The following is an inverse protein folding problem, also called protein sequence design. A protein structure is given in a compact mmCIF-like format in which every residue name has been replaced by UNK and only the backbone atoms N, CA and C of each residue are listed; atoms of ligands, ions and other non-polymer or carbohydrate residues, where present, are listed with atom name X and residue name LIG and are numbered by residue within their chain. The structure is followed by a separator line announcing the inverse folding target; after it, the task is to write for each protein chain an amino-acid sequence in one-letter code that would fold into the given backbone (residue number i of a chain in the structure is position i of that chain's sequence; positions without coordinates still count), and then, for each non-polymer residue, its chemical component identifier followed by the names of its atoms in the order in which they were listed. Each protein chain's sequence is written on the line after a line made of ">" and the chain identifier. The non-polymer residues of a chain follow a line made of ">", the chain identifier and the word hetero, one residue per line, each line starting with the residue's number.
data_IF_672141242046
#
_entry.id   IF_672141242046
#
_cell.length_a   1.000
_cell.length_b   1.000
_cell.length_c   1.000
_cell.angle_alpha   90.00
_cell.angle_beta   90.00
_cell.angle_gamma   90.00
#
_symmetry.space_group_name_H-M   'P 1'
#
loop_
_entity.id
_entity.type
_entity.pdbx_description
1 polymer ?
#
# COMPACT_ATOMS: atom_id res chain seq x y z
N UNK A 1 16.71 -8.38 19.80
CA UNK A 1 17.26 -9.73 19.71
C UNK A 1 18.53 -10.01 19.51
N UNK A 2 19.74 -9.22 19.49
CA UNK A 2 21.06 -9.67 19.05
C UNK A 2 21.80 -11.11 19.98
N UNK A 3 21.16 -11.10 21.24
CA UNK A 3 21.65 -12.32 22.27
C UNK A 3 21.08 -13.49 22.21
N UNK A 4 20.53 -14.13 20.86
CA UNK A 4 19.52 -15.45 20.88
C UNK A 4 20.67 -16.37 20.34
N UNK A 5 22.24 -15.71 19.86
CA UNK A 5 22.80 -16.06 18.63
C UNK A 5 24.37 -16.50 19.35
N UNK A 6 23.79 -16.64 20.69
CA UNK A 6 25.28 -17.29 21.58
C UNK A 6 25.18 -18.19 22.38
N UNK A 7 24.28 -19.23 22.13
CA UNK A 7 24.04 -20.73 22.70
C UNK A 7 24.29 -21.65 22.08
N UNK A 8 25.30 -22.09 21.55
CA UNK A 8 25.55 -23.13 20.50
C UNK A 8 26.95 -22.94 20.21
N UNK A 9 27.43 -24.45 19.61
CA UNK A 9 28.89 -24.16 19.39
C UNK A 9 29.01 -24.36 17.70
N UNK A 10 27.85 -23.18 17.07
CA UNK A 10 27.74 -22.91 15.56
C UNK A 10 27.39 -21.34 16.05
N UNK A 11 29.00 -20.87 15.33
CA UNK A 11 28.91 -19.37 15.41
C UNK A 11 28.02 -18.87 14.32
N UNK A 12 26.58 -18.53 14.21
CA UNK A 12 26.10 -18.03 12.98
C UNK A 12 26.53 -17.42 12.19
N UNK A 13 26.96 -16.93 11.73
CA UNK A 13 28.04 -15.94 10.91
C UNK A 13 27.31 -15.51 10.18
N UNK A 14 26.83 -14.27 10.32
CA UNK A 14 26.21 -13.54 9.46
C UNK A 14 26.69 -12.70 8.43
N UNK A 15 26.69 -13.12 7.28
CA UNK A 15 27.33 -12.51 6.15
C UNK A 15 26.97 -11.27 4.77
N UNK A 16 25.43 -11.32 5.57
CA UNK A 16 25.01 -9.79 4.61
C UNK A 16 24.27 -9.29 5.51
N UNK A 17 23.21 -8.14 5.66
CA UNK A 17 22.56 -7.42 6.12
C UNK A 17 21.13 -6.76 4.89
N UNK A 18 20.24 -6.85 5.44
CA UNK A 18 18.99 -6.26 4.83
C UNK A 18 18.47 -5.33 5.45
N UNK A 19 17.89 -4.18 5.28
CA UNK A 19 17.68 -3.23 6.00
C UNK A 19 16.00 -2.61 5.44
N UNK A 20 15.23 -2.13 6.32
CA UNK A 20 13.96 -1.92 5.30
C UNK A 20 14.12 -0.12 6.12
N UNK A 21 13.24 0.88 5.61
CA UNK A 21 13.15 1.63 6.16
C UNK A 21 14.23 2.91 5.84
N UNK A 22 13.74 4.46 6.03
CA UNK A 22 15.24 5.58 6.09
C UNK A 22 16.38 4.83 6.71
N UNK A 23 15.78 4.90 8.33
CA UNK A 23 17.10 5.37 9.37
C UNK A 23 17.71 3.93 9.08
N UNK A 24 17.31 2.54 9.10
CA UNK A 24 17.80 1.71 8.76
C UNK A 24 18.35 1.82 7.82
N UNK A 25 18.50 2.27 7.04
CA UNK A 25 18.68 2.00 5.53
C UNK A 25 20.13 2.79 5.06
N UNK A 26 20.17 4.23 5.91
CA UNK A 26 21.21 4.97 6.17
C UNK A 26 22.09 4.63 6.65
N UNK A 27 21.72 4.15 8.49
CA UNK A 27 22.60 3.86 9.48
C UNK A 27 23.71 2.58 9.05
N UNK A 28 22.81 1.56 8.81
CA UNK A 28 22.78 0.32 8.43
C UNK A 28 23.73 0.10 7.39
N UNK A 29 23.66 1.19 5.84
CA UNK A 29 24.75 1.10 4.97
C UNK A 29 26.05 1.70 5.23
N UNK A 30 25.77 3.08 6.27
CA UNK A 30 27.64 3.39 6.85
C UNK A 30 27.81 2.24 7.93
N UNK A 31 27.44 1.46 8.77
CA UNK A 31 27.66 0.70 9.15
C UNK A 31 28.46 -0.53 8.37
N UNK A 32 28.13 -1.02 7.42
CA UNK A 32 28.15 -2.39 6.88
C UNK A 32 29.07 -1.78 5.74
N UNK A 33 29.58 -0.22 5.45
CA UNK A 33 30.70 0.06 4.98
C UNK A 33 32.00 -0.10 5.36
N UNK A 34 31.76 0.62 6.74
CA UNK A 34 32.80 0.59 7.18
C UNK A 34 33.10 -0.60 8.12
N UNK A 35 32.39 -1.71 8.28
CA UNK A 35 32.95 -3.30 8.20
C UNK A 35 32.74 -4.23 7.27
N UNK A 36 33.21 -3.74 5.95
CA UNK A 36 32.97 -4.22 4.68
C UNK A 36 31.86 -5.49 4.87
N UNK A 37 30.77 -5.37 5.39
CA UNK A 37 29.43 -6.15 5.29
C UNK A 37 28.74 -6.42 4.22
N UNK A 38 28.47 -7.20 3.61
CA UNK A 38 27.43 -7.14 2.05
C UNK A 38 26.21 -6.66 2.30
N UNK A 39 25.58 -5.42 1.50
CA UNK A 39 24.04 -4.62 2.34
C UNK A 39 23.26 -4.45 1.20
N UNK A 40 22.36 -4.58 1.68
CA UNK A 40 21.14 -4.81 0.89
C UNK A 40 20.43 -3.56 1.42
N UNK A 41 19.13 -2.83 0.77
CA UNK A 41 18.30 -2.61 1.33
C UNK A 41 16.86 -2.46 0.85
N UNK A 42 15.87 -1.80 1.69
CA UNK A 42 14.29 -1.81 0.89
C UNK A 42 13.91 -0.75 0.93
N UNK A 43 14.22 0.05 -0.22
CA UNK A 43 13.18 0.96 -0.24
C UNK A 43 11.40 1.28 -0.29
N UNK A 44 10.56 1.02 0.98
CA UNK A 44 9.38 0.81 0.47
C UNK A 44 8.84 2.35 0.39
N UNK A 45 9.26 3.39 0.26
CA UNK A 45 8.68 4.94 -0.08
C UNK A 45 9.81 5.68 0.17
N UNK A 46 9.88 6.57 -0.92
CA UNK A 46 10.49 7.55 -1.01
C UNK A 46 10.49 8.89 0.37
N UNK A 47 9.19 9.09 1.50
CA UNK A 47 8.71 9.51 2.26
C UNK A 47 8.89 11.16 2.20
N UNK A 48 8.08 11.91 3.44
CA UNK A 48 8.26 13.25 2.71
C UNK A 48 8.98 13.94 2.74
N UNK A 49 10.28 13.35 2.71
CA UNK A 49 11.83 14.02 3.07
C UNK A 49 12.00 14.04 1.36
N UNK A 50 11.95 13.42 0.22
CA UNK A 50 11.49 13.55 -0.80
C UNK A 50 10.71 14.75 -1.33
N UNK A 51 9.46 15.15 -1.24
CA UNK A 51 8.86 15.82 -1.59
C UNK A 51 8.81 17.50 -1.28
N UNK A 52 9.60 17.74 -0.43
CA UNK A 52 10.59 18.97 -0.11
C UNK A 52 11.54 19.32 -0.46
N UNK A 53 12.04 20.21 -1.21
CA UNK A 53 13.76 20.44 -2.14
C UNK A 53 14.50 20.43 -1.03
N UNK A 54 14.74 21.04 -0.47
CA UNK A 54 15.59 21.07 0.90
C UNK A 54 15.82 20.02 1.11
N UNK A 55 14.90 19.29 2.14
CA UNK A 55 15.36 18.00 2.43
C UNK A 55 15.44 17.29 1.48
N UNK A 56 14.96 16.86 0.27
CA UNK A 56 15.19 15.98 -0.84
C UNK A 56 16.54 15.97 -0.94
N UNK A 57 17.13 16.68 -1.18
CA UNK A 57 18.57 17.14 -1.52
C UNK A 57 19.77 16.83 -0.14
N UNK A 58 19.01 16.92 1.24
CA UNK A 58 19.73 16.32 2.04
C UNK A 58 19.94 14.85 1.88
N UNK A 59 18.92 14.30 1.93
CA UNK A 59 18.12 13.21 2.03
C UNK A 59 19.07 12.42 0.81
N UNK A 60 19.27 13.13 -0.30
CA UNK A 60 20.30 12.03 -1.15
C UNK A 60 21.29 12.45 -1.26
N UNK A 61 21.76 12.84 -0.09
CA UNK A 61 23.33 13.25 0.24
C UNK A 61 23.93 12.36 1.12
N UNK A 62 22.47 12.17 2.25
CA UNK A 62 22.64 10.63 3.13
C UNK A 62 22.71 9.43 2.10
N UNK A 63 21.60 9.22 1.28
CA UNK A 63 21.64 8.01 0.41
C UNK A 63 22.94 7.69 -0.15
N UNK A 64 23.38 8.59 -1.17
CA UNK A 64 24.61 8.71 -1.87
C UNK A 64 25.90 7.86 -0.70
N UNK A 65 25.77 8.59 0.31
CA UNK A 65 27.06 8.22 1.18
C UNK A 65 27.06 7.00 1.82
N UNK A 66 25.32 6.40 2.54
CA UNK A 66 24.83 5.23 3.09
C UNK A 66 25.13 3.91 2.03
N UNK A 67 24.88 4.29 0.42
CA UNK A 67 25.37 2.92 -0.41
C UNK A 67 26.04 3.00 -1.44
N UNK A 68 27.09 3.68 -0.86
CA UNK A 68 28.22 3.50 -1.89
C UNK A 68 28.55 2.00 -2.23
N UNK A 69 28.27 0.87 -1.13
CA UNK A 69 28.34 -0.13 -1.59
C UNK A 69 27.71 -1.29 -1.40
N UNK A 70 26.46 -0.45 -1.55
CA UNK A 70 24.88 -1.70 -1.59
C UNK A 70 25.21 -2.28 -2.60
N UNK A 71 24.83 -3.59 -2.71
CA UNK A 71 24.96 -4.69 -3.56
C UNK A 71 23.68 -4.70 -4.44
N UNK A 72 22.30 -4.14 -3.99
CA UNK A 72 20.86 -4.07 -4.56
C UNK A 72 20.03 -3.41 -3.71
N UNK A 73 19.18 -2.82 -4.14
CA UNK A 73 18.18 -1.73 -3.37
C UNK A 73 16.81 -2.52 -4.03
N UNK A 74 16.30 -2.57 -3.18
CA UNK A 74 14.99 -3.04 -3.60
C UNK A 74 13.72 -2.06 -3.75
N UNK A 75 12.97 -1.76 -4.62
CA UNK A 75 11.80 -0.86 -4.59
C UNK A 75 10.59 -1.55 -4.70
N UNK A 76 9.31 -0.80 -4.31
CA UNK A 76 7.71 -1.40 -4.89
C UNK A 76 7.16 -0.87 -5.66
N UNK A 77 7.81 0.11 -6.49
CA UNK A 77 7.55 0.72 -7.92
C UNK A 77 8.73 1.12 -8.25
N UNK A 78 9.02 1.32 -10.01
CA UNK A 78 9.48 1.74 -10.67
C UNK A 78 9.72 3.08 -10.08
N UNK A 79 8.79 4.05 -10.10
CA UNK A 79 9.03 5.36 -10.23
C UNK A 79 9.91 5.44 -8.67
N UNK A 80 10.05 5.32 -7.87
CA UNK A 80 10.54 5.46 -6.65
C UNK A 80 12.28 5.29 -7.12
N UNK A 81 12.56 4.10 -8.11
CA UNK A 81 13.77 3.02 -8.03
C UNK A 81 14.23 4.35 -9.25
N UNK A 82 13.23 4.64 -10.40
CA UNK A 82 14.03 5.78 -11.56
C UNK A 82 14.04 7.08 -10.60
N UNK A 83 13.64 7.61 -9.47
CA UNK A 83 13.83 8.64 -8.61
C UNK A 83 15.44 8.39 -7.87
N UNK A 84 15.56 7.54 -7.59
CA UNK A 84 17.11 6.96 -7.14
C UNK A 84 18.07 6.79 -8.08
N UNK A 85 17.90 6.45 -9.47
CA UNK A 85 18.91 6.26 -10.25
C UNK A 85 19.07 7.68 -11.02
N UNK A 86 17.78 8.76 -11.36
CA UNK A 86 17.87 9.87 -11.64
C UNK A 86 19.00 10.96 -10.63
N UNK A 87 18.84 11.18 -9.30
CA UNK A 87 19.71 11.36 -8.26
C UNK A 87 21.29 10.49 -8.36
N UNK A 88 21.32 9.60 -8.85
CA UNK A 88 22.78 9.54 -8.94
C UNK A 88 22.72 8.71 -7.40
N UNK A 89 22.06 8.33 -6.50
CA UNK A 89 22.40 7.57 -5.71
C UNK A 89 22.58 5.87 -5.97
N UNK A 90 22.02 5.28 -6.76
CA UNK A 90 22.34 4.25 -7.72
C UNK A 90 22.50 4.38 -8.60
N UNK A 91 23.01 3.03 -9.32
CA UNK A 91 23.20 3.02 -10.22
C UNK A 91 22.34 1.95 -11.09
N UNK A 92 21.36 1.72 -12.21
CA UNK A 92 20.14 0.71 -12.71
C UNK A 92 20.63 -0.38 -12.32
N UNK A 93 21.82 -1.17 -13.03
CA UNK A 93 22.09 -2.28 -12.45
C UNK A 93 22.10 -2.65 -11.02
N UNK A 94 21.83 -1.94 -10.19
CA UNK A 94 21.92 -2.28 -8.49
C UNK A 94 20.09 -2.25 -8.10
N UNK A 95 19.41 -1.94 -8.87
CA UNK A 95 17.58 -2.10 -8.63
C UNK A 95 17.53 -3.00 -8.80
N UNK A 96 16.24 -3.44 -8.23
CA UNK A 96 15.42 -4.35 -7.80
C UNK A 96 13.84 -3.95 -7.82
N UNK A 97 12.85 -3.90 -8.62
CA UNK A 97 11.27 -3.88 -8.30
C UNK A 97 11.02 -5.16 -8.08
N UNK A 98 10.44 -5.18 -6.70
CA UNK A 98 9.40 -5.78 -6.01
C UNK A 98 7.70 -5.67 -6.16
N UNK A 99 7.20 -6.16 -6.34
CA UNK A 99 5.80 -6.49 -5.45
C UNK A 99 5.27 -5.82 -4.42
N UNK A 100 5.50 -5.00 -4.41
CA UNK A 100 5.65 -4.59 -2.43
C UNK A 100 6.46 -5.94 -1.55
N UNK A 101 5.50 -6.14 -0.39
CA UNK A 101 6.07 -7.60 0.40
C UNK A 101 5.39 -8.39 -0.07
N UNK A 102 4.05 -8.35 -1.14
CA UNK A 102 4.17 -9.82 -1.47
C UNK A 102 2.35 -9.90 -0.02
N UNK A 103 1.36 -10.69 -0.74
CA UNK A 103 -0.17 -11.08 -0.36
C UNK A 103 0.04 -12.65 0.57
N UNK A 104 -0.31 -12.98 1.54
CA UNK A 104 -0.16 -14.20 1.99
C UNK A 104 -1.33 -14.39 1.46
N UNK A 105 -2.13 -15.02 0.58
CA UNK A 105 -3.11 -15.91 0.04
C UNK A 105 -3.45 -17.14 0.84
N UNK A 106 -3.14 -17.61 1.90
CA UNK A 106 -3.95 -18.65 2.64
C UNK A 106 -4.18 -17.82 3.94
N UNK A 107 -3.72 -16.77 4.33
CA UNK A 107 -4.36 -15.83 5.23
C UNK A 107 -5.68 -14.64 5.26
N UNK A 108 -5.20 -14.49 3.34
CA UNK A 108 -6.16 -13.87 2.83
C UNK A 108 -6.81 -14.11 1.88
N UNK A 109 -7.89 -15.18 2.06
CA UNK A 109 -8.78 -15.86 1.25
C UNK A 109 -9.79 -15.14 0.94
N UNK A 110 -9.68 -15.93 -0.63
CA UNK A 110 -10.86 -15.11 -1.66
C UNK A 110 -12.44 -15.56 -1.03
N UNK A 111 -13.09 -14.91 -0.40
CA UNK A 111 -14.91 -15.30 0.36
C UNK A 111 -15.84 -15.15 -0.64
N UNK A 112 -16.65 -15.65 -0.69
CA UNK A 112 -18.11 -15.03 -1.46
C UNK A 112 -18.36 -13.81 -1.56
N UNK A 113 -18.51 -13.05 -2.63
CA UNK A 113 -18.93 -11.68 -2.91
C UNK A 113 -20.25 -11.67 -2.33
N UNK A 114 -20.04 -10.12 -1.07
CA UNK A 114 -21.03 -9.57 -0.45
C UNK A 114 -22.38 -9.64 -1.52
N UNK A 115 -23.59 -9.63 -1.10
CA UNK A 115 -24.56 -9.53 -1.95
C UNK A 115 -25.41 -8.32 -0.92
N UNK A 116 -25.27 -7.68 -0.13
CA UNK A 116 -25.23 -6.14 0.65
C UNK A 116 -26.30 -5.65 -0.03
N UNK A 117 -27.24 -5.05 0.24
CA UNK A 117 -28.34 -3.76 -0.01
C UNK A 117 -28.48 -2.67 1.55
N UNK A 118 -27.96 -1.69 1.13
CA UNK A 118 -27.26 -1.70 0.38
C UNK A 118 -26.18 -1.90 0.26
N UNK A 119 -25.14 -1.47 -0.75
CA UNK A 119 -23.85 -1.86 -1.08
C UNK A 119 -22.45 -1.24 0.07
N UNK A 120 -21.55 -1.68 0.68
CA UNK A 120 -20.42 -1.38 1.44
C UNK A 120 -19.42 -0.93 0.77
N UNK A 121 -18.85 0.33 1.00
CA UNK A 121 -17.50 0.33 0.66
C UNK A 121 -16.80 0.46 2.10
N UNK A 122 -15.87 0.34 2.06
CA UNK A 122 -14.45 -0.05 3.29
C UNK A 122 -13.75 0.70 2.97
N UNK A 123 -13.43 1.79 3.50
CA UNK A 123 -12.10 2.05 4.01
C UNK A 123 -10.86 1.57 5.25
N UNK A 124 -9.75 1.62 5.13
CA UNK A 124 -9.19 0.69 5.97
C UNK A 124 -7.88 1.32 6.13
N UNK A 125 -7.61 1.88 7.00
CA UNK A 125 -6.11 2.73 7.56
C UNK A 125 -6.12 3.71 8.73
N UNK A 126 -5.34 4.96 8.84
CA UNK A 126 -4.94 5.76 9.37
C UNK A 126 -6.12 7.41 8.94
N UNK A 127 -6.47 7.85 9.48
CA UNK A 127 -7.92 8.78 9.45
C UNK A 127 -6.90 9.88 9.27
N UNK A 128 -6.25 10.24 7.84
CA UNK A 128 -5.47 11.59 7.54
C UNK A 128 -5.25 12.36 6.42
N UNK A 129 -4.80 13.26 6.52
CA UNK A 129 -5.26 14.02 5.30
C UNK A 129 -4.23 13.17 3.83
N UNK A 130 -3.41 12.76 4.00
CA UNK A 130 -2.51 12.15 2.67
C UNK A 130 -3.13 10.71 2.54
N UNK A 131 -4.22 9.88 3.41
CA UNK A 131 -4.84 8.81 3.03
C UNK A 131 -6.01 9.44 1.78
N UNK A 132 -6.34 10.90 1.69
CA UNK A 132 -7.19 11.36 0.87
C UNK A 132 -9.27 11.54 1.21
N UNK A 133 -8.83 11.67 2.77
CA UNK A 133 -9.77 11.75 3.84
C UNK A 133 -11.17 13.09 3.02
N UNK A 134 -10.58 13.79 2.55
CA UNK A 134 -11.08 15.08 2.27
C UNK A 134 -12.15 14.87 1.49
N UNK A 135 -11.26 14.23 0.39
CA UNK A 135 -11.92 13.63 -0.99
C UNK A 135 -13.02 12.37 -0.86
N UNK A 136 -12.74 11.78 -0.21
CA UNK A 136 -13.26 10.34 0.31
C UNK A 136 -14.89 10.70 1.00
N UNK A 137 -14.57 11.69 2.28
CA UNK A 137 -16.01 12.47 3.12
C UNK A 137 -16.78 12.86 1.79
N UNK A 138 -16.06 13.95 0.91
CA UNK A 138 -16.93 14.70 0.20
C UNK A 138 -17.46 14.44 -0.88
N UNK A 139 -16.55 13.42 -1.31
CA UNK A 139 -17.53 12.26 -2.58
C UNK A 139 -18.36 11.42 -2.06
N UNK A 140 -18.95 10.98 -0.65
CA UNK A 140 -19.39 10.03 -0.23
C UNK A 140 -20.57 11.22 0.08
N UNK A 141 -20.62 11.98 0.70
CA UNK A 141 -21.49 13.17 0.91
C UNK A 141 -22.42 13.58 -0.27
N UNK A 142 -21.34 13.92 -1.45
CA UNK A 142 -22.09 14.25 -2.55
C UNK A 142 -22.85 12.64 -3.29
N UNK A 143 -22.73 11.90 -3.31
CA UNK A 143 -23.43 10.82 -3.40
C UNK A 143 -24.37 10.55 -2.65
N UNK A 144 -24.45 10.79 -1.34
CA UNK A 144 -26.01 10.44 -0.63
C UNK A 144 -26.44 11.79 -0.93
N UNK A 145 -25.79 12.24 -1.03
CA UNK A 145 -26.90 13.89 -1.32
C UNK A 145 -27.87 13.89 -2.75
N UNK A 146 -27.23 13.29 -3.88
CA UNK A 146 -27.50 12.48 -5.54
C UNK A 146 -28.17 11.52 -4.65
N UNK A 147 -28.91 10.67 -3.28
CA UNK A 147 -29.79 10.04 -3.43
C UNK A 147 -29.08 8.44 -3.55
N UNK A 148 -27.75 8.14 -3.60
CA UNK A 148 -27.09 6.83 -3.66
C UNK A 148 -26.75 6.06 -2.66
N UNK A 149 -27.89 4.80 -1.99
CA UNK A 149 -27.59 4.18 -1.07
C UNK A 149 -26.64 3.61 -0.94
N UNK A 150 -25.69 3.68 0.27
CA UNK A 150 -24.44 2.64 0.70
C UNK A 150 -24.36 3.23 2.17
N UNK A 151 -23.24 2.14 2.40
CA UNK A 151 -22.87 2.44 3.72
C UNK A 151 -21.22 2.52 3.23
N UNK A 152 -20.33 3.69 4.18
CA UNK A 152 -19.04 3.53 4.13
C UNK A 152 -18.21 3.64 5.36
N UNK A 153 -18.16 2.22 5.34
CA UNK A 153 -17.23 1.69 6.89
C UNK A 153 -16.02 2.13 6.35
N UNK A 154 -15.44 2.75 7.95
CA UNK A 154 -14.33 3.77 8.38
C UNK A 154 -13.68 2.76 9.59
N UNK A 155 -12.63 1.86 9.09
CA UNK A 155 -11.99 1.05 10.50
C UNK A 155 -10.56 1.72 10.29
N UNK A 156 -9.99 2.11 11.26
CA UNK A 156 -9.04 3.00 11.82
C UNK A 156 -8.99 3.65 12.93
N UNK A 157 -7.64 4.58 12.86
CA UNK A 157 -7.97 5.71 13.73
C UNK A 157 -7.19 7.02 13.29
N UNK A 158 -7.99 8.37 14.16
CA UNK A 158 -7.49 9.42 13.90
C UNK A 158 -5.68 10.20 14.23
N UNK A 159 -4.96 9.98 12.67
CA UNK A 159 -4.17 11.30 13.23
C UNK A 159 -3.98 12.63 12.73
N UNK A 160 -4.90 12.57 12.06
CA UNK A 160 -5.38 14.44 12.35
C UNK A 160 -6.98 14.90 12.76
N UNK A 161 -7.00 15.80 12.58
CA UNK A 161 -8.74 16.42 13.14
C UNK A 161 -9.74 16.24 12.48
N UNK A 162 -9.91 15.03 12.44
CA UNK A 162 -11.45 14.55 11.17
C UNK A 162 -12.57 13.91 12.35
N UNK A 163 -12.05 14.17 13.39
CA UNK A 163 -13.37 13.58 14.51
C UNK A 163 -14.71 13.70 13.87
N UNK A 164 -14.99 15.43 14.04
CA UNK A 164 -15.59 15.83 14.23
C UNK A 164 -16.63 15.77 13.01
N UNK A 165 -16.17 15.40 11.76
CA UNK A 165 -16.37 15.29 10.26
C UNK A 165 -16.59 13.84 10.56
N UNK A 166 -16.37 12.51 11.23
CA UNK A 166 -16.99 11.71 11.08
C UNK A 166 -17.80 12.00 11.71
N UNK A 167 -17.97 12.28 12.46
CA UNK A 167 -19.28 11.83 13.60
C UNK A 167 -20.51 12.61 13.19
N UNK A 168 -20.37 13.85 12.14
CA UNK A 168 -21.36 14.09 11.66
C UNK A 168 -21.82 13.57 9.98
N UNK A 169 -21.12 12.93 9.68
CA UNK A 169 -21.55 11.80 8.53
C UNK A 169 -21.96 10.54 8.98
N UNK A 170 -21.60 10.35 10.27
CA UNK A 170 -22.21 9.08 11.35
C UNK A 170 -23.68 9.43 11.23
N UNK A 171 -24.01 10.52 12.03
CA UNK A 171 -25.17 11.40 11.86
C UNK A 171 -26.29 11.72 10.73
N UNK A 172 -25.87 11.45 9.59
CA UNK A 172 -26.66 11.72 8.35
C UNK A 172 -26.37 9.76 7.76
N UNK A 173 -26.11 8.85 8.16
CA UNK A 173 -26.04 7.55 8.14
C UNK A 173 -25.11 7.26 6.80
N UNK A 174 -24.43 8.22 6.30
CA UNK A 174 -23.48 8.38 5.28
C UNK A 174 -21.95 7.51 5.66
N UNK A 175 -21.61 7.30 6.79
CA UNK A 175 -20.43 6.54 7.24
C UNK A 175 -20.80 5.77 8.85
N UNK A 176 -20.04 4.78 8.74
CA UNK A 176 -19.56 3.90 9.57
C UNK A 176 -18.47 3.93 10.39
N UNK A 177 -18.19 4.23 11.50
CA UNK A 177 -17.21 4.55 11.97
C UNK A 177 -16.58 2.78 12.68
N UNK A 178 -15.87 2.42 12.94
CA UNK A 178 -15.70 1.29 13.80
C UNK A 178 -14.31 0.78 14.59
N UNK A 179 -13.53 2.50 14.23
CA UNK A 179 -12.24 2.33 15.27
C UNK A 179 -11.09 1.15 14.69
N UNK A 180 -10.21 1.31 15.61
CA UNK A 180 -8.99 0.61 15.02
C UNK A 180 -9.32 -0.57 15.74
N UNK A 181 -8.96 -1.74 14.48
CA UNK A 181 -9.47 -3.16 14.77
C UNK A 181 -8.20 -3.61 14.49
N UNK A 182 -7.71 -4.67 15.24
CA UNK A 182 -6.15 -5.31 15.50
C UNK A 182 -6.63 -6.64 13.99
N UNK A 183 -8.00 -7.02 13.53
CA UNK A 183 -8.32 -7.97 12.64
C UNK A 183 -9.18 -7.53 11.78
N UNK A 184 -8.72 -6.94 10.78
CA UNK A 184 -9.18 -6.48 9.63
C UNK A 184 -9.92 -7.26 8.73
N UNK A 185 -9.31 -9.02 8.86
CA UNK A 185 -10.13 -9.59 7.65
C UNK A 185 -11.92 -9.92 7.63
N UNK A 186 -12.47 -9.63 8.68
CA UNK A 186 -13.94 -9.92 8.42
C UNK A 186 -14.43 -8.61 7.68
N UNK A 187 -13.80 -7.39 7.95
CA UNK A 187 -14.49 -6.16 7.28
C UNK A 187 -13.90 -6.03 6.00
N UNK A 188 -13.34 -6.96 5.28
CA UNK A 188 -12.74 -7.58 4.03
C UNK A 188 -14.05 -8.25 3.29
N UNK A 189 -14.05 -9.32 3.98
CA UNK A 189 -15.45 -10.17 4.01
C UNK A 189 -16.87 -9.46 3.57
N UNK A 190 -16.98 -8.35 4.36
CA UNK A 190 -18.50 -7.82 4.08
C UNK A 190 -18.53 -6.55 3.44
N UNK A 191 -17.33 -6.42 3.09
CA UNK A 191 -17.33 -5.10 2.07
C UNK A 191 -17.72 -5.58 0.80
N UNK A 192 -18.42 -4.48 -0.41
CA UNK A 192 -18.65 -5.24 -1.88
C UNK A 192 -17.09 -4.11 -2.47
N UNK A 193 -17.36 -3.15 -2.22
CA UNK A 193 -15.88 -2.26 -2.42
C UNK A 193 -14.35 -2.08 -1.57
N UNK A 194 -13.44 -1.69 -2.06
CA UNK A 194 -12.48 -1.21 -0.90
C UNK A 194 -12.09 0.35 -1.65
N UNK A 195 -12.11 1.32 -0.88
CA UNK A 195 -11.87 2.99 -1.12
C UNK A 195 -10.52 3.53 -0.36
N UNK A 196 -9.34 3.34 -1.60
CA UNK A 196 -7.83 3.62 -1.11
C UNK A 196 -7.77 5.49 -1.46
N UNK A 197 -8.30 6.48 -1.62
CA UNK A 197 -7.89 7.62 -2.22
C UNK A 197 -6.75 7.91 -2.11
N UNK A 198 -5.73 7.67 -1.05
CA UNK A 198 -4.44 8.27 -1.08
C UNK A 198 -3.78 8.80 -1.61
N UNK A 199 -2.70 9.88 -1.30
CA UNK A 199 -1.73 10.43 -2.16
C UNK A 199 -0.04 10.04 -2.13
N UNK A 200 0.14 9.18 -1.60
CA UNK A 200 1.31 8.43 -1.97
C UNK A 200 1.39 7.12 -0.77
N UNK A 201 1.60 6.25 -1.50
CA UNK A 201 2.11 4.69 -0.92
C UNK A 201 3.33 4.23 -1.50
N UNK A 202 4.25 3.54 -1.08
CA UNK A 202 4.78 2.45 -1.38
C UNK A 202 4.66 1.35 -1.82
N UNK A 203 4.07 0.60 -1.99
CA UNK A 203 3.04 -0.21 -2.23
C UNK A 203 1.47 -0.77 -1.12
N UNK A 204 0.07 -0.47 -1.66
CA UNK A 204 -0.79 0.22 -0.95
C UNK A 204 -1.30 -1.76 -0.12
N UNK A 205 -0.76 -2.11 0.89
CA UNK A 205 -1.02 -3.60 1.42
C UNK A 205 -2.98 -3.54 1.14
N UNK A 206 -3.37 -2.61 1.82
CA UNK A 206 -4.56 -2.85 1.51
C UNK A 206 -5.53 -3.10 0.28
N UNK A 207 -4.79 -2.39 -0.63
CA UNK A 207 -5.26 -2.69 -1.87
C UNK A 207 -5.21 -4.28 -2.56
N UNK A 208 -3.90 -4.89 -1.82
CA UNK A 208 -3.72 -6.26 -1.88
C UNK A 208 -4.86 -7.05 -1.09
N UNK A 209 -4.71 -6.44 -0.29
CA UNK A 209 -5.67 -7.48 1.18
C UNK A 209 -7.10 -7.46 0.07
N UNK A 210 -7.85 -6.56 0.45
CA UNK A 210 -8.87 -6.60 -0.94
C UNK A 210 -8.86 -7.18 -1.99
N UNK A 211 -8.30 -6.55 -2.70
CA UNK A 211 -8.05 -7.82 -3.96
C UNK A 211 -7.83 -9.21 -3.74
N UNK A 212 -7.10 -9.50 -2.74
CA UNK A 212 -7.06 -10.92 -2.14
C UNK A 212 -7.93 -11.46 -1.65
N UNK A 213 -8.94 -10.81 -0.82
CA UNK A 213 -10.35 -11.38 -0.54
C UNK A 213 -11.63 -11.29 -1.82
N UNK A 214 -11.21 -10.81 -2.54
CA UNK A 214 -12.07 -11.12 -3.72
C UNK A 214 -12.60 -9.91 -3.89
N UNK A 215 -12.22 -8.61 -3.56
CA UNK A 215 -13.15 -7.44 -3.78
C UNK A 215 -12.68 -6.38 -4.34
N UNK A 216 -13.44 -5.47 -5.65
CA UNK A 216 -12.56 -4.60 -5.74
C UNK A 216 -12.44 -3.11 -5.62
N UNK A 217 -11.30 -2.66 -5.87
CA UNK A 217 -10.78 -1.41 -5.52
C UNK A 217 -11.04 -0.44 -6.11
N UNK A 218 -11.51 0.64 -5.35
CA UNK A 218 -11.49 2.13 -6.15
C UNK A 218 -9.76 2.49 -5.41
N UNK A 219 -8.91 3.03 -6.38
CA UNK A 219 -7.72 3.57 -5.42
C UNK A 219 -7.04 5.08 -6.51
N UNK A 220 -6.34 5.79 -6.36
CA UNK A 220 -5.58 6.64 -6.73
C UNK A 220 -4.71 6.05 -7.56
N UNK A 221 -5.07 7.31 -9.09
CA UNK A 221 -3.94 6.62 -10.27
C UNK A 221 -2.32 6.85 -9.78
N UNK A 222 -1.90 6.56 -8.76
CA UNK A 222 -0.57 6.96 -7.98
C UNK A 222 0.49 5.66 -8.09
N UNK A 223 1.73 5.60 -7.88
CA UNK A 223 2.79 4.93 -7.80
C UNK A 223 2.69 4.37 -6.34
N UNK A 224 2.52 2.80 -6.50
CA UNK A 224 2.66 2.17 -5.09
C UNK A 224 0.85 1.47 -4.92
N UNK A 225 -0.44 2.17 -5.94
CA UNK A 225 -1.81 1.86 -5.80
C UNK A 225 -2.01 1.33 -7.20
N UNK A 226 -1.73 2.03 -8.51
CA UNK A 226 -1.72 1.59 -9.61
C UNK A 226 -1.77 0.35 -10.32
N UNK A 227 -0.18 -0.34 -9.73
CA UNK A 227 0.21 -1.38 -9.79
C UNK A 227 -0.87 -2.64 -9.42
N UNK A 228 -1.89 -2.55 -8.58
CA UNK A 228 -2.19 -3.64 -7.88
C UNK A 228 -3.62 -3.46 -8.62
N UNK A 229 -4.41 -2.55 -9.19
CA UNK A 229 -5.65 -2.39 -9.62
C UNK A 229 -5.29 -2.17 -11.24
N UNK A 230 -6.29 -3.05 -12.07
CA UNK A 230 -6.36 -2.57 -13.54
C UNK A 230 -7.30 -1.82 -14.13
N UNK A 231 -7.21 -0.86 -14.32
CA UNK A 231 -8.56 0.21 -14.42
C UNK A 231 -9.77 -0.61 -15.07
N UNK A 232 -10.97 -0.36 -14.61
CA UNK A 232 -12.44 -0.98 -14.96
C UNK A 232 -11.96 -2.54 -15.18
N UNK A 233 -11.07 -3.11 -14.73
CA UNK A 233 -11.11 -4.43 -14.95
C UNK A 233 -11.07 -5.38 -13.67
N UNK A 234 -10.53 -4.91 -12.78
CA UNK A 234 -10.53 -5.57 -11.62
C UNK A 234 -10.67 -4.60 -10.26
N UNK A 235 -11.08 -3.01 -10.37
CA UNK A 235 -11.60 -2.04 -9.82
C UNK A 235 -11.43 -0.52 -10.94
N UNK A 236 -11.46 0.44 -9.77
CA UNK A 236 -11.14 1.76 -10.95
C UNK A 236 -10.02 2.34 -10.31
N UNK A 237 -9.21 3.28 -11.10
CA UNK A 237 -8.36 4.33 -10.86
C UNK A 237 -9.22 5.59 -10.72
N UNK A 238 -8.88 6.20 -9.78
CA UNK A 238 -9.38 7.81 -9.94
C UNK A 238 -8.06 8.81 -9.80
N UNK A 239 -8.16 10.01 -10.26
CA UNK A 239 -7.10 11.05 -9.75
C UNK A 239 -6.96 11.35 -8.73
N UNK A 240 -5.58 11.76 -8.03
CA UNK A 240 -5.43 12.01 -7.09
C UNK A 240 -5.86 13.21 -6.51
N UNK A 241 -6.24 13.61 -5.28
CA UNK A 241 -7.00 15.01 -4.82
C UNK A 241 -8.07 15.42 -5.59
N UNK A 242 -8.62 14.71 -6.47
CA UNK A 242 -9.93 14.69 -6.95
C UNK A 242 -11.50 14.57 -6.39
N UNK A 243 -12.08 15.38 -5.88
CA UNK A 243 -13.61 14.65 -5.24
C UNK A 243 -14.20 14.48 -6.43
N UNK A 244 -14.23 15.04 -7.70
CA UNK A 244 -15.36 14.51 -8.62
C UNK A 244 -14.90 13.01 -9.34
N UNK A 245 -13.16 12.96 -9.42
CA UNK A 245 -13.20 11.91 -9.93
C UNK A 245 -13.04 10.56 -9.07
N UNK A 246 -12.71 11.25 -7.94
CA UNK A 246 -13.58 9.65 -6.93
C UNK A 246 -14.83 9.19 -7.16
N UNK A 247 -15.45 10.69 -6.75
CA UNK A 247 -17.28 10.69 -6.44
C UNK A 247 -17.69 9.80 -8.15
N UNK A 248 -16.77 10.04 -9.53
CA UNK A 248 -17.62 9.22 -10.76
C UNK A 248 -17.24 8.12 -10.32
N UNK A 249 -15.90 7.35 -9.67
CA UNK A 249 -15.71 6.26 -9.85
C UNK A 249 -16.46 5.25 -8.78
N UNK A 250 -16.99 6.10 -7.45
CA UNK A 250 -17.74 5.26 -6.73
C UNK A 250 -18.97 4.93 -7.25
N UNK A 251 -19.76 5.92 -8.02
CA UNK A 251 -20.67 5.96 -8.73
C UNK A 251 -20.91 4.96 -9.76
N UNK A 252 -19.97 4.88 -10.25
CA UNK A 252 -19.88 4.09 -11.51
C UNK A 252 -19.37 2.20 -11.06
N UNK A 253 -19.26 2.08 -9.51
CA UNK A 253 -19.41 1.61 -8.92
C UNK A 253 -20.10 0.93 -8.32
N UNK A 254 -21.53 1.74 -8.03
CA UNK A 254 -23.18 1.47 -7.77
C UNK A 254 -24.24 1.06 -8.84
N UNK A 255 -22.96 1.72 -9.95
CA UNK A 255 -24.59 1.70 -11.49
C UNK A 255 -23.96 0.06 -11.56
N UNK A 256 -23.32 -0.49 -11.19
CA UNK A 256 -22.62 -1.69 -12.34
C UNK A 256 -23.03 -2.62 -11.30
N UNK A 257 -23.74 -3.55 -12.11
CA UNK A 257 -24.34 -4.69 -11.81
C UNK A 257 -24.00 -5.81 -10.77
N UNK A 258 -24.72 -6.19 -9.73
CA UNK A 258 -23.90 -7.43 -8.67
C UNK A 258 -23.11 -8.62 -9.38
N UNK A 259 -23.18 -8.94 -10.58
CA UNK A 259 -22.55 -10.03 -10.88
C UNK A 259 -21.40 -9.63 -11.71
N UNK A 260 -21.33 -8.60 -12.35
CA UNK A 260 -20.21 -7.90 -13.06
C UNK A 260 -18.98 -7.23 -11.94
N UNK A 261 -19.42 -6.77 -10.77
CA UNK A 261 -19.03 -6.40 -9.48
C UNK A 261 -18.40 -8.11 -8.95
N UNK A 262 -19.03 -8.82 -8.95
CA UNK A 262 -18.47 -10.44 -8.68
C UNK A 262 -17.28 -10.84 -9.37
N UNK A 263 -17.62 -10.74 -10.32
CA UNK A 263 -16.23 -10.51 -11.89
C UNK A 263 -14.82 -10.57 -11.47
N UNK A 264 -15.45 -8.25 -11.13
CA UNK A 264 -13.97 -7.70 -11.10
C UNK A 264 -13.49 -8.77 -9.71
N UNK A 265 -14.19 -9.00 -8.57
CA UNK A 265 -13.43 -9.18 -7.41
C UNK A 265 -12.39 -10.56 -7.58
N UNK A 266 -13.21 -11.58 -8.56
CA UNK A 266 -12.45 -12.70 -9.22
C UNK A 266 -11.22 -12.39 -10.16
N UNK A 267 -11.35 -11.36 -10.64
CA UNK A 267 -9.74 -11.11 -11.40
C UNK A 267 -8.91 -10.30 -10.69
N UNK A 268 -9.91 -9.23 -9.40
CA UNK A 268 -8.71 -9.58 -8.43
C UNK A 268 -8.23 -10.09 -7.64
N UNK A 269 -8.61 -10.90 -7.53
CA UNK A 269 -7.92 -11.86 -6.80
C UNK A 269 -6.65 -12.89 -7.48
N UNK A 270 -7.19 -13.38 -8.97
CA UNK A 270 -6.40 -13.45 -10.07
C UNK A 270 -4.89 -12.72 -10.23
N UNK A 271 -5.22 -11.88 -10.44
CA UNK A 271 -4.17 -10.72 -10.50
C UNK A 271 -3.24 -10.36 -8.96
N UNK A 272 -3.71 -10.70 -8.14
CA UNK A 272 -3.08 -11.04 -6.58
C UNK A 272 -2.59 -12.70 -6.60
N UNK A 273 -2.72 -13.26 -7.03
CA UNK A 273 -2.48 -15.07 -7.24
C UNK A 273 -1.00 -14.70 -8.52
N UNK A 274 -1.42 -14.36 -9.57
CA UNK A 274 -0.03 -14.29 -10.53
C UNK A 274 1.49 -13.33 -10.73
N UNK A 275 1.03 -12.10 -9.50
CA UNK A 275 2.37 -11.19 -9.52
C UNK A 275 2.24 -10.93 -8.13
N UNK A 276 1.51 -10.77 -7.23
CA UNK A 276 1.61 -10.44 -5.80
C UNK A 276 1.82 -11.59 -4.38
N UNK A 277 1.58 -12.75 -4.69
CA UNK A 277 1.97 -14.23 -3.89
C UNK A 277 3.08 -13.57 -3.37
N UNK A 278 2.84 -13.97 -2.35
CA UNK A 278 4.17 -13.63 -1.11
C UNK A 278 4.96 -14.60 -1.30
N UNK A 279 5.08 -15.64 -2.23
CA UNK A 279 6.05 -16.85 -2.05
C UNK A 279 6.67 -16.37 -3.57
N UNK A 280 6.25 -15.26 -4.78
CA UNK A 280 6.62 -14.91 -5.82
C UNK A 280 7.54 -13.84 -5.45
N UNK A 281 7.06 -13.53 -4.82
CA UNK A 281 8.19 -11.98 -4.28
C UNK A 281 9.60 -12.30 -3.35
N UNK A 282 8.85 -13.53 -2.35
CA UNK A 282 10.09 -13.91 -1.47
C UNK A 282 11.04 -14.87 -2.49
N UNK A 283 10.88 -15.75 -3.64
CA UNK A 283 11.60 -15.96 -4.22
C UNK A 283 12.52 -15.55 -4.95
N UNK A 284 11.75 -13.70 -5.73
CA UNK A 284 12.61 -13.24 -6.89
C UNK A 284 13.85 -12.07 -5.63
N UNK A 285 13.16 -12.23 -4.38
CA UNK A 285 14.25 -11.71 -3.56
C UNK A 285 15.61 -12.53 -3.13
N UNK A 286 15.15 -14.00 -3.40
CA UNK A 286 15.93 -14.68 -2.60
C UNK A 286 17.37 -14.45 -4.04
N UNK A 287 16.87 -14.97 -5.57
CA UNK A 287 17.45 -14.90 -6.48
C UNK A 287 18.19 -13.47 -6.48
N UNK A 288 17.74 -12.23 -6.28
CA UNK A 288 17.99 -11.20 -6.26
C UNK A 288 19.54 -11.13 -5.07
N UNK A 289 19.60 -11.79 -4.25
CA UNK A 289 20.22 -11.87 -3.02
C UNK A 289 21.56 -12.69 -3.50
N UNK A 290 21.03 -13.56 -4.81
CA UNK A 290 21.88 -14.73 -4.74
C UNK A 290 22.11 -16.03 -3.78
N UNK A 291 21.22 -16.20 -3.42
CA UNK A 291 21.15 -17.35 -2.48
C UNK A 291 20.61 -18.64 -2.78
#
# INVERSE_FOLDING_TARGET
>A
EISACLVGSEMCIRDRVITYSIKPNVYGGLMCEKLNIPFYANVQGLGTAFQKPGLAQFATVLYKTAFKKVKTVFFENQVNADEFVDRKIISVEKETILNGAGINLEIYECKPYPKSDPPHFLYLGRIMKEKGMDELFSAAEKLHDDGYKFVLDLVGFFEDEYKERVELLESKGVVKFHGFQEEPRPYYATADCVVMPSYHEGMSNVNLEASATGRPVITTDIPGCRESVENEYTGWLCEPKSVDSLYEKMKAFLETDISKREVMGKYARQKMVDEFDKKIVVNDTVKALKL
#
